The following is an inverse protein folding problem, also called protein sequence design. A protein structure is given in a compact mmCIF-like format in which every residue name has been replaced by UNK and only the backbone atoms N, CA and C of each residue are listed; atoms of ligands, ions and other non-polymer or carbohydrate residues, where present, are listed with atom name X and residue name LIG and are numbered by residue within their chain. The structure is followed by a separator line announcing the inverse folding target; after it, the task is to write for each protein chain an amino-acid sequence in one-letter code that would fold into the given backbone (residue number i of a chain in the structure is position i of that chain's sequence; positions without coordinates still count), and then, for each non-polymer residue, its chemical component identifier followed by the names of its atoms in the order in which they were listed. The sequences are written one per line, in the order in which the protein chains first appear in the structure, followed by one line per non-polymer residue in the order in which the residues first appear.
data_IF_555959290702
#
_entry.id   IF_555959290702
#
_cell.length_a   1.000
_cell.length_b   1.000
_cell.length_c   1.000
_cell.angle_alpha   90.00
_cell.angle_beta   90.00
_cell.angle_gamma   90.00
#
_symmetry.space_group_name_H-M   'P 1'
#
loop_
_entity.id
_entity.type
_entity.pdbx_description
1 polymer ?
#
# COMPACT_ATOMS: atom_id res chain seq x y z
N UNK A 1 12.87 -7.64 13.98
CA UNK A 1 12.62 -8.76 14.08
C UNK A 1 13.43 -9.81 13.58
N UNK A 2 14.43 -10.82 14.10
CA UNK A 2 15.32 -11.82 13.71
C UNK A 2 14.76 -12.91 12.10
N UNK A 3 15.35 -13.22 11.05
CA UNK A 3 15.36 -14.15 10.12
C UNK A 3 15.39 -15.40 11.34
N UNK A 4 13.45 -16.02 11.19
CA UNK A 4 14.05 -17.68 12.08
C UNK A 4 14.93 -18.58 12.09
N UNK A 5 16.47 -18.45 12.26
CA UNK A 5 17.17 -19.39 11.69
C UNK A 5 17.20 -20.59 11.74
N UNK A 6 16.34 -20.98 12.19
CA UNK A 6 15.99 -22.16 12.68
C UNK A 6 14.49 -22.89 11.03
N UNK A 7 14.65 -21.73 10.81
CA UNK A 7 13.88 -22.36 9.34
C UNK A 7 14.54 -22.22 7.98
N UNK A 8 15.87 -21.76 8.61
CA UNK A 8 16.94 -21.66 7.08
C UNK A 8 17.59 -23.68 7.14
N UNK A 9 16.49 -24.04 6.41
CA UNK A 9 17.34 -24.91 5.63
C UNK A 9 18.58 -24.99 4.49
N UNK A 10 19.60 -25.73 5.19
CA UNK A 10 20.81 -25.24 3.67
C UNK A 10 20.52 -26.43 2.50
N UNK A 11 20.25 -26.06 1.88
CA UNK A 11 19.67 -26.69 0.36
C UNK A 11 19.39 -26.09 -0.96
N UNK A 12 20.60 -25.02 -0.80
CA UNK A 12 20.86 -24.31 -2.06
C UNK A 12 21.36 -25.19 -3.28
N UNK A 13 20.56 -25.34 -4.44
CA UNK A 13 21.30 -25.89 -5.69
C UNK A 13 22.17 -24.93 -6.44
N UNK A 14 21.97 -23.98 -6.40
CA UNK A 14 23.05 -22.96 -7.09
C UNK A 14 24.23 -22.43 -6.05
N UNK A 15 25.78 -22.09 -7.30
CA UNK A 15 26.62 -21.46 -6.42
C UNK A 15 26.11 -20.02 -6.25
N UNK A 16 26.45 -19.58 -4.92
CA UNK A 16 26.34 -18.48 -4.19
C UNK A 16 27.54 -17.42 -3.77
N UNK A 17 28.40 -18.17 -4.03
CA UNK A 17 29.71 -17.73 -4.09
C UNK A 17 29.76 -15.97 -3.41
N UNK A 18 29.62 -15.45 -4.84
CA UNK A 18 29.56 -13.90 -4.81
C UNK A 18 28.15 -13.49 -3.91
N UNK A 19 27.03 -13.62 -3.83
CA UNK A 19 26.40 -13.35 -3.19
C UNK A 19 26.95 -13.44 -1.38
N UNK A 20 27.67 -14.75 -1.21
CA UNK A 20 28.11 -15.00 0.02
C UNK A 20 29.04 -14.19 0.44
N UNK A 21 29.98 -13.87 -0.43
CA UNK A 21 31.20 -12.57 0.40
C UNK A 21 30.26 -11.19 0.20
N UNK A 22 29.78 -10.96 -0.54
CA UNK A 22 29.08 -9.65 -0.23
C UNK A 22 28.19 -9.61 0.81
N UNK A 23 27.29 -10.40 1.37
CA UNK A 23 26.68 -10.37 2.59
C UNK A 23 27.33 -10.81 3.65
N UNK A 24 28.27 -10.78 3.62
CA UNK A 24 29.47 -11.24 4.89
C UNK A 24 30.09 -9.58 4.72
N UNK A 25 30.68 -9.40 3.44
CA UNK A 25 30.88 -8.08 3.57
C UNK A 25 30.14 -6.98 4.28
N UNK A 26 28.64 -7.31 3.96
CA UNK A 26 27.75 -5.84 4.13
C UNK A 26 27.30 -6.42 5.68
N UNK A 27 27.43 -7.24 5.83
CA UNK A 27 27.11 -7.61 7.54
C UNK A 27 28.60 -6.75 8.33
N UNK A 28 29.38 -7.18 8.17
CA UNK A 28 30.86 -7.08 8.79
C UNK A 28 30.98 -5.37 8.97
N UNK A 29 30.77 -4.62 8.10
CA UNK A 29 30.88 -3.31 7.72
C UNK A 29 30.34 -2.60 9.08
N UNK A 30 31.06 -1.25 8.79
CA UNK A 30 30.35 -0.52 9.98
C UNK A 30 29.42 0.32 9.44
N UNK A 31 28.78 0.96 10.60
CA UNK A 31 27.09 1.05 10.35
C UNK A 31 27.05 2.60 9.56
N UNK A 32 28.47 3.48 9.64
CA UNK A 32 28.77 4.52 8.61
C UNK A 32 28.84 3.99 7.62
N UNK A 33 29.06 2.61 7.31
CA UNK A 33 29.77 2.46 5.74
C UNK A 33 28.54 1.68 4.94
N UNK A 34 27.57 1.30 5.94
CA UNK A 34 26.65 0.22 5.10
C UNK A 34 25.90 0.87 4.13
N UNK A 35 25.15 2.21 4.24
CA UNK A 35 24.42 2.74 3.43
C UNK A 35 25.05 3.25 2.20
N UNK A 36 26.39 3.72 2.28
CA UNK A 36 27.13 3.95 1.45
C UNK A 36 27.57 2.36 0.68
N UNK A 37 27.82 1.46 0.80
CA UNK A 37 28.04 0.13 0.33
C UNK A 37 26.63 -0.13 -0.45
N UNK A 38 25.43 0.09 -0.22
CA UNK A 38 24.12 -0.59 -0.54
C UNK A 38 24.26 0.50 -2.24
N UNK A 39 24.64 2.06 -1.78
CA UNK A 39 23.98 2.90 -3.07
C UNK A 39 25.35 2.14 -4.33
N UNK A 40 26.00 1.36 -3.99
CA UNK A 40 26.99 1.29 -5.03
C UNK A 40 26.40 -0.15 -5.88
N UNK A 41 25.32 -0.26 -5.45
CA UNK A 41 24.81 -1.41 -6.02
C UNK A 41 23.22 -0.72 -6.80
N UNK A 42 23.80 -0.53 -8.05
CA UNK A 42 22.45 -0.25 -8.73
C UNK A 42 21.65 -1.27 -9.48
N UNK A 43 22.71 -2.21 -9.76
CA UNK A 43 22.44 -3.55 -10.59
C UNK A 43 22.45 -4.62 -10.04
N UNK A 44 21.92 -6.01 -10.09
CA UNK A 44 22.20 -7.14 -9.18
C UNK A 44 22.50 -8.14 -10.51
N UNK A 45 24.24 -7.93 -10.02
CA UNK A 45 25.10 -9.04 -10.77
C UNK A 45 25.83 -10.06 -9.87
N UNK A 46 25.04 -10.61 -8.92
CA UNK A 46 26.16 -12.19 -7.83
C UNK A 46 25.26 -12.81 -7.73
N UNK A 47 24.54 -13.25 -8.91
CA UNK A 47 23.80 -14.29 -9.21
C UNK A 47 22.03 -14.75 -8.30
N UNK A 48 21.87 -15.42 -8.40
CA UNK A 48 20.41 -16.21 -7.48
C UNK A 48 20.89 -16.71 -5.96
N UNK A 49 20.30 -16.45 -5.07
CA UNK A 49 20.34 -16.70 -3.86
C UNK A 49 19.80 -17.11 -2.81
N UNK A 50 19.92 -17.51 -1.51
CA UNK A 50 18.76 -17.74 -0.41
C UNK A 50 18.44 -16.80 -0.07
N UNK A 51 17.42 -16.09 0.45
CA UNK A 51 17.00 -15.16 1.44
C UNK A 51 17.69 -15.11 2.56
N UNK A 52 17.96 -16.51 3.58
CA UNK A 52 18.66 -17.04 4.91
C UNK A 52 20.17 -16.39 4.84
N UNK A 53 20.85 -16.40 3.88
CA UNK A 53 22.36 -15.94 3.41
C UNK A 53 21.97 -14.41 4.30
N UNK A 54 21.44 -13.59 3.70
CA UNK A 54 21.47 -12.05 4.06
C UNK A 54 20.65 -11.89 5.49
N UNK A 55 20.44 -12.79 6.30
CA UNK A 55 20.40 -12.11 7.46
C UNK A 55 20.66 -11.53 8.53
N UNK A 56 22.03 -11.13 8.45
CA UNK A 56 22.69 -10.13 9.30
C UNK A 56 22.83 -9.02 8.59
N UNK A 57 22.18 -8.96 7.59
CA UNK A 57 22.04 -7.72 6.98
C UNK A 57 21.05 -6.89 7.15
N UNK A 58 19.80 -8.21 6.35
CA UNK A 58 18.61 -7.68 6.86
C UNK A 58 18.27 -7.29 8.53
N UNK A 59 18.69 -7.98 9.44
CA UNK A 59 18.63 -7.35 10.60
C UNK A 59 19.12 -6.05 11.24
N UNK A 60 20.27 -5.64 10.38
CA UNK A 60 20.71 -4.16 10.34
C UNK A 60 19.69 -3.18 9.72
N UNK A 61 19.40 -3.61 8.68
CA UNK A 61 18.71 -2.74 7.81
C UNK A 61 17.20 -2.62 8.91
N UNK A 62 17.08 -3.77 8.85
CA UNK A 62 15.62 -3.95 10.22
C UNK A 62 15.79 -2.51 10.79
N UNK A 63 16.30 -2.54 11.43
CA UNK A 63 16.68 -1.63 12.93
C UNK A 63 16.59 -0.20 12.64
N UNK A 64 17.30 0.07 11.17
CA UNK A 64 16.86 1.27 10.55
C UNK A 64 15.72 1.61 9.92
N UNK A 65 14.96 0.80 9.35
CA UNK A 65 13.55 0.66 9.21
C UNK A 65 12.65 1.03 10.32
N UNK A 66 12.90 0.36 11.14
CA UNK A 66 12.30 0.15 13.11
C UNK A 66 11.85 1.77 13.19
N UNK A 67 13.57 2.28 13.06
CA UNK A 67 13.67 4.08 13.53
C UNK A 67 12.96 4.75 12.54
N UNK A 68 12.80 4.55 10.75
CA UNK A 68 12.04 5.52 10.61
C UNK A 68 10.70 5.43 10.25
N UNK A 69 9.79 4.20 10.79
CA UNK A 69 8.39 4.35 11.02
C UNK A 69 8.02 4.73 12.20
N UNK A 70 8.59 4.79 13.41
CA UNK A 70 8.45 5.32 14.91
C UNK A 70 7.66 6.53 14.70
N UNK A 71 6.39 6.69 15.14
CA UNK A 71 5.01 7.75 15.39
C UNK A 71 5.57 8.92 15.94
N UNK A 72 5.81 9.99 15.19
CA UNK A 72 5.70 11.30 16.07
C UNK A 72 4.09 11.75 16.06
N UNK A 73 3.51 11.48 16.82
CA UNK A 73 1.51 11.75 16.59
C UNK A 73 0.85 10.20 16.27
N UNK A 74 -0.05 11.05 15.81
CA UNK A 74 -1.04 9.51 15.74
C UNK A 74 -0.93 9.16 14.08
N UNK A 75 -0.35 10.01 13.27
CA UNK A 75 -0.33 9.41 12.25
C UNK A 75 1.34 9.56 11.33
N UNK A 76 1.73 10.76 11.76
CA UNK A 76 3.27 11.35 10.86
C UNK A 76 4.50 10.66 11.52
N UNK A 77 4.83 9.79 10.79
CA UNK A 77 6.72 9.00 10.66
C UNK A 77 7.80 9.65 11.58
N UNK A 78 8.72 9.48 11.83
CA UNK A 78 9.68 10.07 12.53
C UNK A 78 10.68 10.19 11.16
N UNK A 79 10.96 9.28 10.11
CA UNK A 79 10.92 9.79 8.75
C UNK A 79 10.73 10.77 8.20
N UNK A 80 9.50 11.54 8.09
CA UNK A 80 8.52 12.75 7.88
C UNK A 80 9.17 13.93 8.36
N UNK A 81 10.05 14.01 9.14
CA UNK A 81 9.97 15.01 9.99
C UNK A 81 11.59 16.18 9.64
N UNK A 82 11.37 16.89 9.79
CA UNK A 82 12.21 17.81 9.05
C UNK A 82 13.41 17.55 9.38
N UNK A 83 13.84 16.95 10.87
CA UNK A 83 15.04 16.91 11.18
C UNK A 83 15.36 15.38 10.75
N UNK A 84 14.83 14.49 10.34
CA UNK A 84 15.28 13.20 10.00
C UNK A 84 14.95 13.03 7.78
N UNK A 85 15.85 14.33 7.45
CA UNK A 85 15.41 14.34 6.03
C UNK A 85 16.85 13.55 5.74
N UNK A 86 17.93 13.16 5.77
CA UNK A 86 18.83 12.28 5.36
C UNK A 86 18.18 10.68 5.40
N UNK A 87 17.26 10.79 6.65
CA UNK A 87 17.00 9.07 6.41
C UNK A 87 16.21 8.88 5.27
N UNK A 88 15.63 9.88 4.42
CA UNK A 88 14.71 9.35 3.65
C UNK A 88 15.84 8.41 2.70
N UNK A 89 16.71 9.05 2.45
CA UNK A 89 16.88 8.60 1.36
C UNK A 89 18.25 7.16 1.53
N UNK A 90 18.61 7.08 2.91
CA UNK A 90 19.00 5.84 3.53
C UNK A 90 17.53 4.79 3.07
N UNK A 91 16.19 4.72 3.76
CA UNK A 91 15.48 3.99 3.52
C UNK A 91 14.99 3.86 2.66
N UNK A 92 15.49 5.20 1.43
CA UNK A 92 14.77 4.18 -0.41
C UNK A 92 15.86 3.49 -0.80
N UNK A 93 16.84 4.10 -0.49
CA UNK A 93 18.44 2.97 -0.40
C UNK A 93 18.23 1.12 -0.20
N UNK A 94 17.68 1.23 1.17
CA UNK A 94 17.46 0.03 1.65
C UNK A 94 16.32 -0.57 1.68
N UNK A 95 14.86 0.15 0.87
CA UNK A 95 13.85 -0.84 -0.12
C UNK A 95 14.12 -0.79 -1.61
N UNK A 96 15.16 -0.39 -2.41
CA UNK A 96 15.79 -0.19 -3.72
C UNK A 96 16.79 -1.95 -3.63
N UNK A 97 17.92 -2.07 -2.26
CA UNK A 97 18.47 -2.80 -2.58
C UNK A 97 17.40 -4.09 -2.01
N UNK A 98 16.55 -4.06 -1.25
CA UNK A 98 16.02 -4.79 -0.73
C UNK A 98 15.23 -5.47 -2.14
N UNK A 99 14.43 -4.96 -2.67
CA UNK A 99 13.66 -4.63 -3.90
C UNK A 99 14.50 -5.60 -5.02
N UNK A 100 15.72 -5.60 -5.20
CA UNK A 100 17.05 -6.82 -5.82
C UNK A 100 17.21 -7.90 -5.26
N UNK A 101 17.19 -7.64 -3.92
CA UNK A 101 17.93 -8.89 -3.12
C UNK A 101 16.47 -9.94 -3.23
N UNK A 102 15.35 -9.69 -3.06
CA UNK A 102 14.04 -9.95 -3.25
C UNK A 102 13.99 -11.04 -4.85
N UNK A 103 13.82 -9.74 -5.91
CA UNK A 103 13.89 -10.21 -7.16
C UNK A 103 15.42 -11.27 -7.62
N UNK A 104 15.78 -11.80 -7.10
CA UNK A 104 17.15 -12.69 -7.16
C UNK A 104 17.37 -13.81 -6.10
N UNK A 105 16.11 -13.96 -5.54
CA UNK A 105 16.30 -14.66 -4.07
C UNK A 105 15.40 -15.46 -4.02
N UNK A 106 15.34 -16.91 -3.67
CA UNK A 106 14.33 -18.05 -2.99
C UNK A 106 13.99 -17.71 -1.52
N UNK A 107 13.55 -18.33 -1.11
CA UNK A 107 12.70 -18.92 0.42
C UNK A 107 12.41 -17.42 0.77
N UNK A 108 11.77 -16.13 -0.05
CA UNK A 108 11.40 -15.23 0.67
C UNK A 108 9.99 -14.71 1.53
N UNK A 109 9.62 -16.14 1.62
CA UNK A 109 8.61 -16.01 3.28
C UNK A 109 9.08 -15.94 4.32
N UNK A 110 10.90 -16.12 4.13
CA UNK A 110 11.80 -15.74 5.54
C UNK A 110 11.74 -13.92 6.01
N UNK A 111 11.08 -13.05 4.60
CA UNK A 111 11.44 -11.64 4.59
C UNK A 111 10.56 -11.38 5.67
N UNK A 112 10.89 -10.77 7.27
CA UNK A 112 10.45 -10.46 8.53
C UNK A 112 10.02 -8.96 8.49
N UNK A 113 10.48 -8.43 8.00
CA UNK A 113 9.94 -6.75 8.06
C UNK A 113 8.96 -6.30 7.31
N UNK A 114 7.99 -7.01 7.08
CA UNK A 114 6.70 -6.39 6.38
C UNK A 114 5.52 -5.60 7.08
N UNK A 115 6.03 -5.16 8.40
CA UNK A 115 5.44 -4.57 9.31
C UNK A 115 6.15 -3.18 9.02
N UNK A 116 7.08 -3.32 9.32
CA UNK A 116 7.77 -1.96 8.96
C UNK A 116 7.20 -1.06 7.33
N UNK A 117 7.46 -1.85 6.47
CA UNK A 117 6.92 -1.88 5.09
C UNK A 117 5.51 -1.46 5.21
N UNK A 118 4.78 -2.16 5.62
CA UNK A 118 3.17 -1.43 5.86
C UNK A 118 3.13 -0.44 6.50
N UNK A 119 3.65 0.15 7.09
CA UNK A 119 3.69 1.73 7.67
C UNK A 119 4.54 2.82 6.99
N UNK A 120 5.33 2.17 6.02
CA UNK A 120 5.95 3.24 5.35
C UNK A 120 5.00 3.36 4.06
N UNK A 121 4.30 3.19 3.81
CA UNK A 121 2.88 3.59 2.97
C UNK A 121 2.26 4.48 3.20
N UNK A 122 2.07 5.36 5.17
CA UNK A 122 1.89 6.23 5.46
C UNK A 122 2.86 7.01 5.35
N UNK A 123 3.87 7.07 5.02
CA UNK A 123 4.61 8.33 5.14
C UNK A 123 4.09 9.21 3.82
N UNK A 124 4.28 10.70 3.94
CA UNK A 124 4.05 11.88 3.14
C UNK A 124 5.01 12.09 1.98
N UNK A 125 6.28 11.29 1.99
CA UNK A 125 7.44 10.90 1.09
C UNK A 125 6.99 10.49 0.47
N UNK A 126 6.83 11.22 -0.91
CA UNK A 126 6.56 10.10 -2.76
C UNK A 126 7.51 9.57 -3.34
N UNK A 127 8.67 9.48 -2.45
CA UNK A 127 10.14 8.72 -3.00
C UNK A 127 10.34 7.76 -2.31
N UNK A 128 9.86 7.63 -0.90
CA UNK A 128 9.40 6.50 0.40
C UNK A 128 8.02 5.35 -0.38
N UNK A 129 7.38 6.31 -0.73
CA UNK A 129 6.76 5.35 -0.71
C UNK A 129 6.51 4.98 -2.26
N UNK A 130 7.11 5.38 -3.75
CA UNK A 130 7.26 4.59 -4.75
C UNK A 130 8.18 3.23 -4.81
N UNK A 131 9.22 3.49 -3.73
CA UNK A 131 10.15 2.68 -3.25
C UNK A 131 9.75 1.43 -2.46
N UNK A 132 8.92 1.41 -1.73
CA UNK A 132 7.96 0.66 -0.83
C UNK A 132 7.15 0.20 -2.04
N UNK A 133 6.35 0.55 -3.02
CA UNK A 133 5.28 0.21 -4.12
C UNK A 133 6.33 -0.83 -5.07
N UNK A 134 7.49 -0.44 -5.25
CA UNK A 134 8.77 -1.17 -5.73
C UNK A 134 9.09 -2.45 -4.83
N UNK A 135 8.91 -2.18 -3.93
CA UNK A 135 9.47 -3.65 -3.23
C UNK A 135 8.20 -4.13 -3.19
N UNK A 136 7.11 -3.94 -3.18
CA UNK A 136 5.75 -4.50 -3.02
C UNK A 136 5.53 -4.95 -4.17
N UNK A 137 5.76 -4.83 -5.38
CA UNK A 137 5.70 -5.07 -6.80
C UNK A 137 6.81 -6.48 -7.25
N UNK A 138 8.25 -6.59 -6.70
CA UNK A 138 8.55 -8.16 -6.40
C UNK A 138 8.12 -8.87 -5.69
N UNK A 139 7.67 -8.39 -4.56
CA UNK A 139 6.94 -9.86 -3.80
C UNK A 139 5.31 -10.23 -4.51
N UNK A 140 4.83 -9.15 -5.59
CA UNK A 140 3.81 -9.64 -6.05
C UNK A 140 3.92 -10.82 -7.00
N UNK A 141 4.92 -9.91 -7.98
CA UNK A 141 5.53 -10.38 -9.63
C UNK A 141 6.09 -12.12 -9.20
N UNK A 142 6.97 -11.70 -8.47
CA UNK A 142 8.41 -13.35 -8.17
C UNK A 142 8.12 -14.45 -7.49
N UNK A 143 6.70 -13.66 -6.21
CA UNK A 143 6.20 -14.39 -5.05
C UNK A 143 5.09 -14.88 -5.04
N UNK A 144 4.43 -15.69 -4.31
CA UNK A 144 3.35 -16.09 -3.23
C UNK A 144 3.16 -15.56 -1.86
N UNK A 145 4.21 -14.72 -1.59
CA UNK A 145 4.41 -14.46 -0.54
C UNK A 145 3.44 -13.68 0.11
N UNK A 146 2.56 -12.73 -0.93
CA UNK A 146 1.39 -12.05 -0.87
C UNK A 146 0.19 -12.72 -0.34
N UNK A 147 0.11 -14.33 -0.96
CA UNK A 147 -1.20 -14.72 -1.27
C UNK A 147 -1.13 -15.83 0.26
N UNK A 148 0.36 -16.26 0.85
CA UNK A 148 0.48 -16.74 2.02
C UNK A 148 0.56 -15.87 3.49
N UNK A 149 -0.14 -14.46 2.88
CA UNK A 149 -0.29 -13.98 4.27
C UNK A 149 -1.43 -13.87 5.11
N UNK A 150 -1.64 -13.90 5.98
CA UNK A 150 -3.10 -13.89 6.55
C UNK A 150 -3.64 -12.73 6.37
N UNK A 151 -5.35 -12.95 6.03
CA UNK A 151 -6.54 -12.35 5.90
C UNK A 151 -6.28 -10.82 6.18
N UNK A 152 -5.57 -10.44 7.32
CA UNK A 152 -5.42 -9.07 8.36
C UNK A 152 -4.40 -8.28 7.67
N UNK A 153 -3.13 -9.21 7.67
CA UNK A 153 -2.01 -8.36 6.17
C UNK A 153 -2.58 -8.53 4.83
N UNK A 154 -3.70 -8.92 4.44
CA UNK A 154 -4.14 -9.51 3.33
C UNK A 154 -4.88 -8.15 2.92
N UNK A 155 -5.74 -7.54 4.23
CA UNK A 155 -7.05 -6.42 4.58
C UNK A 155 -6.23 -5.22 4.55
N UNK A 156 -4.54 -5.17 5.08
CA UNK A 156 -3.89 -3.86 5.42
C UNK A 156 -3.41 -3.70 4.06
N UNK A 157 -2.83 -4.61 3.23
CA UNK A 157 -2.35 -4.53 1.93
C UNK A 157 -3.21 -4.05 0.63
N UNK A 158 -4.27 -4.41 0.60
CA UNK A 158 -5.43 -3.79 -0.06
C UNK A 158 -5.64 -2.39 0.47
N UNK A 159 -6.17 -2.23 1.12
CA UNK A 159 -6.40 -0.97 1.91
C UNK A 159 -5.27 0.30 1.66
N UNK A 160 -4.02 -0.05 1.65
CA UNK A 160 -2.83 0.92 0.86
C UNK A 160 -2.66 0.85 -0.48
N UNK A 161 -2.92 -0.38 -1.15
CA UNK A 161 -3.21 -0.09 -2.76
C UNK A 161 -3.87 0.74 -3.36
N UNK A 162 -5.41 1.03 -2.66
CA UNK A 162 -6.53 1.41 -2.84
C UNK A 162 -6.09 2.83 -3.14
N UNK A 163 -5.78 3.30 -4.65
CA UNK A 163 -5.48 5.38 -5.08
C UNK A 163 -6.97 5.27 -5.96
N UNK A 164 -7.32 6.48 -5.59
CA UNK A 164 -8.98 7.11 -6.41
C UNK A 164 -8.19 7.14 -7.55
N UNK A 165 -9.59 6.71 -8.96
CA UNK A 165 -9.22 7.60 -10.03
C UNK A 165 -10.06 8.18 -10.98
N UNK A 166 -11.31 7.41 -11.63
CA UNK A 166 -12.52 7.73 -11.75
C UNK A 166 -13.40 9.03 -11.36
N UNK A 167 -13.23 9.28 -10.32
CA UNK A 167 -14.20 10.22 -9.35
C UNK A 167 -13.96 11.92 -9.79
N UNK A 168 -13.28 12.15 -10.83
CA UNK A 168 -13.09 13.39 -11.46
C UNK A 168 -12.85 13.27 -12.90
N UNK A 169 -13.25 12.41 -13.60
CA UNK A 169 -12.94 12.03 -15.13
C UNK A 169 -12.10 12.61 -15.82
N UNK A 170 -10.87 12.82 -14.96
CA UNK A 170 -9.47 13.08 -15.15
C UNK A 170 -8.44 11.72 -16.12
N UNK A 171 -7.87 11.90 -17.53
CA UNK A 171 -7.07 10.95 -17.74
C UNK A 171 -5.99 10.95 -17.35
N UNK A 172 -5.43 9.49 -17.46
CA UNK A 172 -3.89 10.13 -16.76
C UNK A 172 -3.03 10.68 -17.75
N UNK A 173 -3.13 10.85 -18.73
CA UNK A 173 -2.08 11.47 -19.99
C UNK A 173 -2.61 13.04 -19.46
N UNK A 174 -3.68 13.12 -19.69
CA UNK A 174 -4.07 14.79 -19.26
C UNK A 174 -3.48 14.98 -17.95
N UNK A 175 -3.41 14.39 -16.79
CA UNK A 175 -2.79 14.51 -16.02
C UNK A 175 -0.95 14.91 -15.66
N UNK A 176 -0.40 14.26 -16.57
CA UNK A 176 0.96 14.02 -17.07
C UNK A 176 1.12 16.03 -17.27
N UNK A 177 0.22 16.49 -17.79
CA UNK A 177 0.87 17.78 -18.64
C UNK A 177 1.10 18.87 -17.38
N UNK A 178 2.08 20.05 -17.69
CA UNK A 178 2.55 20.80 -16.14
C UNK A 178 1.66 22.05 -16.34
N UNK A 179 0.90 22.15 -17.32
CA UNK A 179 0.00 23.54 -17.38
C UNK A 179 -1.25 22.99 -17.59
N UNK A 180 -1.86 22.03 -17.27
CA UNK A 180 -2.94 21.55 -16.70
C UNK A 180 -3.11 21.49 -14.88
N UNK A 181 -3.81 21.76 -14.48
CA UNK A 181 -4.69 21.46 -12.92
C UNK A 181 -6.28 21.65 -13.00
N UNK A 182 -6.65 20.56 -12.79
CA UNK A 182 -8.23 20.53 -12.76
C UNK A 182 -8.66 21.52 -10.92
N UNK A 183 -9.57 21.92 -11.31
CA UNK A 183 -10.24 23.17 -9.83
C UNK A 183 -10.38 21.62 -9.18
N UNK A 184 -11.29 20.85 -9.56
CA UNK A 184 -11.23 19.83 -8.19
C UNK A 184 -10.23 19.41 -7.63
N UNK A 185 -8.74 19.17 -8.45
CA UNK A 185 -7.64 18.77 -8.14
C UNK A 185 -6.81 18.73 -6.61
N UNK A 186 -7.69 19.72 -6.10
CA UNK A 186 -7.48 20.19 -4.77
C UNK A 186 -7.95 19.92 -3.41
N UNK A 187 -9.06 19.55 -4.32
CA UNK A 187 -10.45 19.09 -3.35
C UNK A 187 -10.09 17.82 -2.92
N UNK A 188 -11.08 17.51 -1.68
CA UNK A 188 -11.30 16.33 -0.74
C UNK A 188 -12.65 16.07 -0.40
N UNK A 189 -13.60 14.83 -0.79
CA UNK A 189 -14.25 14.56 -0.19
C UNK A 189 -14.35 13.10 0.16
N UNK A 190 -14.91 13.00 1.63
CA UNK A 190 -14.45 11.68 1.83
C UNK A 190 -15.83 11.58 2.75
N UNK A 191 -16.32 10.36 2.54
CA UNK A 191 -17.32 9.96 3.18
C UNK A 191 -17.26 8.63 4.02
N UNK A 192 -17.47 8.62 5.31
CA UNK A 192 -17.53 7.36 6.30
C UNK A 192 -18.21 6.97 7.40
N UNK A 193 -18.81 5.89 7.44
CA UNK A 193 -19.34 5.32 9.03
C UNK A 193 -18.51 5.78 9.87
N UNK A 194 -19.32 6.23 11.03
CA UNK A 194 -18.73 6.45 12.51
C UNK A 194 -18.68 4.79 12.79
N UNK A 195 -17.36 3.90 13.63
CA UNK A 195 -18.03 2.60 13.96
C UNK A 195 -18.07 2.93 15.48
N UNK A 196 -19.56 2.51 15.99
CA UNK A 196 -19.86 2.06 17.18
C UNK A 196 -18.46 1.72 17.72
N UNK A 197 -18.52 2.59 19.37
CA UNK A 197 -17.42 1.49 20.07
C UNK A 197 -18.08 0.31 20.42
N UNK A 198 -17.61 0.00 20.50
CA UNK A 198 -18.03 -1.96 20.57
C UNK A 198 -17.84 -1.80 22.51
N UNK A 199 -19.24 -1.75 23.07
CA UNK A 199 -18.88 -2.16 24.29
C UNK A 199 -18.94 -3.11 25.10
N UNK A 200 -18.41 -3.72 25.25
CA UNK A 200 -17.37 -5.12 26.18
C UNK A 200 -18.82 -5.63 26.69
N UNK A 201 -18.46 -7.19 26.07
CA UNK A 201 -18.97 -8.59 26.92
C UNK A 201 -20.48 -8.66 27.55
N UNK A 202 -21.25 -9.05 26.60
CA UNK A 202 -22.49 -9.60 27.56
C UNK A 202 -21.83 -11.74 26.77
N UNK A 203 -22.11 -12.21 27.87
CA UNK A 203 -21.91 -13.89 27.40
C UNK A 203 -23.01 -14.07 26.53
N UNK A 204 -22.54 -14.79 25.54
CA UNK A 204 -23.36 -15.91 24.29
C UNK A 204 -23.49 -17.13 25.61
N UNK A 205 -24.59 -17.00 26.12
CA UNK A 205 -24.87 -18.19 26.65
C UNK A 205 -25.14 -19.54 25.67
N UNK A 206 -24.40 -20.57 25.55
CA UNK A 206 -24.59 -21.37 25.04
C UNK A 206 -25.94 -22.29 25.50
N UNK A 207 -27.64 -22.65 25.12
CA UNK A 207 -27.81 -23.57 25.47
C UNK A 207 -28.40 -24.52 23.68
N UNK A 208 -28.29 -25.72 23.86
CA UNK A 208 -28.64 -26.62 22.69
C UNK A 208 -29.50 -27.14 22.94
N UNK A 209 -30.77 -27.66 22.30
CA UNK A 209 -31.78 -28.40 22.27
C UNK A 209 -32.77 -28.51 20.58
N UNK A 210 -32.37 -29.46 20.22
CA UNK A 210 -33.09 -30.08 18.60
C UNK A 210 -35.15 -30.19 18.97
N UNK A 211 -35.84 -29.84 17.66
CA UNK A 211 -35.92 -30.76 17.34
C UNK A 211 -37.62 -30.01 16.47
N UNK A 212 -37.66 -30.46 15.10
CA UNK A 212 -37.96 -30.12 14.05
C UNK A 212 -39.72 -30.70 14.13
N UNK A 213 -40.50 -29.85 13.40
CA UNK A 213 -41.69 -30.06 12.97
C UNK A 213 -42.71 -28.89 12.48
N UNK A 214 -42.53 -29.37 10.67
CA UNK A 214 -44.14 -28.34 10.19
C UNK A 214 -44.89 -29.45 10.11
N UNK A 215 -45.96 -28.98 9.00
CA UNK A 215 -46.90 -28.14 8.41
C UNK A 215 -48.25 -28.28 9.13
N UNK A 216 -49.39 -27.07 9.42
CA UNK A 216 -50.38 -27.43 8.41
C UNK A 216 -51.25 -25.55 9.16
N UNK A 217 -52.01 -25.43 8.20
CA UNK A 217 -52.41 -23.95 7.74
C UNK A 217 -53.88 -23.98 8.54
N UNK A 218 -54.70 -22.89 7.75
CA UNK A 218 -54.58 -21.71 8.37
C UNK A 218 -55.60 -21.03 9.02
N UNK A 219 -55.42 -20.07 9.37
CA UNK A 219 -56.70 -19.11 9.94
C UNK A 219 -56.69 -17.49 9.51
N UNK A 220 -57.86 -16.63 9.07
CA UNK A 220 -58.34 -15.54 8.71
C UNK A 220 -58.76 -14.52 9.67
N UNK A 221 -57.84 -13.63 10.36
CA UNK A 221 -58.64 -12.44 11.26
C UNK A 221 -57.96 -11.17 11.18
N UNK A 222 -58.42 -10.11 10.47
CA UNK A 222 -57.76 -8.45 10.61
C UNK A 222 -57.30 -8.29 12.06
N UNK A 223 -56.24 -7.09 11.66
CA UNK A 223 -56.14 -6.05 12.30
C UNK A 223 -55.59 -5.04 11.87
N UNK A 224 -56.81 -3.79 12.19
CA UNK A 224 -56.66 -3.12 11.96
C UNK A 224 -56.10 -2.23 13.47
N UNK A 225 -54.72 -1.35 13.34
CA UNK A 225 -54.62 -0.73 14.85
C UNK A 225 -53.28 -0.10 14.71
N UNK A 226 -52.61 0.93 14.36
CA UNK A 226 -51.40 1.45 14.12
C UNK A 226 -50.82 1.45 15.45
N UNK A 227 -49.64 1.32 15.85
CA UNK A 227 -48.74 1.34 16.62
C UNK A 227 -47.00 2.23 16.33
N UNK A 228 -47.28 3.36 15.97
CA UNK A 228 -46.32 4.07 15.58
C UNK A 228 -44.72 3.35 15.60
N UNK A 229 -43.90 2.69 14.56
CA UNK A 229 -42.61 2.08 14.92
C UNK A 229 -41.70 3.18 14.95
N UNK A 230 -41.37 3.65 15.81
CA UNK A 230 -40.26 4.61 16.26
C UNK A 230 -38.47 3.83 15.28
N UNK A 231 -38.98 3.85 13.83
CA UNK A 231 -37.55 3.42 13.12
C UNK A 231 -36.22 4.16 13.66
N UNK A 232 -35.63 3.66 14.34
CA UNK A 232 -34.76 4.55 14.69
C UNK A 232 -33.68 4.98 13.27
N UNK A 233 -33.13 6.20 13.81
CA UNK A 233 -32.71 7.27 12.65
C UNK A 233 -31.44 6.10 12.06
N UNK A 234 -31.49 6.40 11.04
CA UNK A 234 -30.16 5.71 10.24
C UNK A 234 -29.19 6.54 10.16
N UNK A 235 -28.05 5.66 10.52
CA UNK A 235 -26.58 6.07 10.51
C UNK A 235 -26.67 6.73 9.64
N UNK A 236 -25.89 8.07 10.43
CA UNK A 236 -25.59 9.70 9.78
C UNK A 236 -24.33 9.09 8.89
N UNK A 237 -24.06 9.11 7.99
CA UNK A 237 -22.84 9.41 7.22
C UNK A 237 -21.96 10.38 7.47
N UNK A 238 -20.80 10.35 8.31
CA UNK A 238 -19.97 11.26 8.22
C UNK A 238 -19.02 11.92 7.06
N UNK A 239 -19.09 13.26 6.85
CA UNK A 239 -18.31 13.76 5.82
C UNK A 239 -17.70 14.54 5.78
N UNK A 240 -15.65 14.78 5.13
CA UNK A 240 -14.80 15.52 5.29
C UNK A 240 -14.76 16.29 3.66
N UNK A 241 -15.23 17.50 4.31
CA UNK A 241 -14.70 18.37 2.49
C UNK A 241 -13.89 19.51 3.10
N UNK A 242 -13.11 19.30 2.63
CA UNK A 242 -11.75 20.54 1.71
C UNK A 242 -11.33 20.74 1.01
N UNK A 243 -11.30 21.89 0.51
CA UNK A 243 -10.53 22.75 -0.51
C UNK A 243 -9.35 23.31 -0.54
N UNK A 244 -8.77 23.33 -1.55
CA UNK A 244 -7.77 23.84 -2.35
C UNK A 244 -6.59 23.04 -1.40
N UNK A 245 -6.28 21.83 -1.08
CA UNK A 245 -5.17 21.46 -0.17
C UNK A 245 -3.82 22.02 -0.52
N UNK A 246 -3.76 21.82 -2.27
CA UNK A 246 -2.47 22.22 -1.94
C UNK A 246 -1.71 24.07 -1.94
N UNK A 247 -2.66 24.56 -1.77
CA UNK A 247 -2.58 26.49 -1.10
C UNK A 247 -2.27 26.40 0.69
N UNK A 248 -2.24 25.16 1.16
CA UNK A 248 -2.23 25.43 2.48
C UNK A 248 -0.60 24.97 2.82
N UNK A 249 -0.35 25.56 3.95
CA UNK A 249 1.37 25.21 4.16
C UNK A 249 1.57 24.33 5.32
N UNK A 250 0.93 23.29 5.10
CA UNK A 250 1.13 22.29 6.01
C UNK A 250 1.69 20.84 5.26
N UNK A 251 2.53 20.32 5.52
CA UNK A 251 2.44 18.55 4.99
C UNK A 251 1.56 17.85 4.59
N UNK A 252 1.35 16.87 4.24
CA UNK A 252 0.12 15.50 4.43
C UNK A 252 0.27 14.89 5.28
N UNK A 253 0.72 14.60 6.08
CA UNK A 253 0.60 13.89 7.98
C UNK A 253 0.33 15.39 8.47
N UNK A 254 1.00 16.91 8.72
CA UNK A 254 0.23 17.52 9.47
C UNK A 254 -1.56 17.26 9.13
N UNK A 255 -1.24 17.78 7.87
CA UNK A 255 -3.19 17.36 7.55
C UNK A 255 -3.44 16.13 8.12
N UNK A 256 -3.13 15.28 7.82
CA UNK A 256 -3.98 13.72 8.60
C UNK A 256 -3.84 13.66 10.12
N UNK A 257 -3.13 14.68 10.33
CA UNK A 257 -3.02 14.93 12.13
C UNK A 257 -4.46 15.31 12.84
N UNK A 258 -4.69 16.79 11.83
CA UNK A 258 -5.46 17.92 12.22
C UNK A 258 -6.85 16.67 12.01
N UNK A 259 -7.05 16.17 10.57
CA UNK A 259 -8.51 15.67 10.24
C UNK A 259 -8.48 14.31 11.41
N UNK A 260 -7.47 13.81 11.89
CA UNK A 260 -8.06 12.55 12.87
C UNK A 260 -7.87 13.29 14.37
N UNK A 261 -7.79 14.36 14.76
CA UNK A 261 -8.00 15.00 15.90
C UNK A 261 -9.42 15.39 15.47
N UNK A 262 -10.21 15.98 14.65
CA UNK A 262 -11.30 16.12 14.70
C UNK A 262 -12.44 15.14 14.52
N UNK A 263 -12.05 14.13 13.28
CA UNK A 263 -12.55 13.21 13.18
C UNK A 263 -12.24 11.32 13.47
N UNK A 264 -13.12 10.79 14.17
CA UNK A 264 -13.28 9.34 14.28
C UNK A 264 -13.20 8.13 12.89
N UNK A 265 -11.91 8.80 12.34
CA UNK A 265 -12.14 8.14 11.02
C UNK A 265 -11.67 6.93 11.10
N UNK A 266 -12.42 5.47 11.13
CA UNK A 266 -11.80 4.88 11.23
C UNK A 266 -10.35 3.70 11.03
N UNK A 267 -10.23 2.75 11.50
CA UNK A 267 -8.91 3.08 11.18
C UNK A 267 -8.95 2.14 9.51
N UNK A 268 -9.68 1.31 8.80
CA UNK A 268 -9.49 1.22 7.57
C UNK A 268 -9.71 1.50 6.73
N UNK A 269 -10.56 3.30 7.19
CA UNK A 269 -10.76 4.42 6.19
C UNK A 269 -9.60 5.24 6.09
N UNK A 270 -8.45 5.34 7.21
CA UNK A 270 -7.43 6.19 7.38
C UNK A 270 -6.31 6.09 6.28
N UNK A 271 -6.16 5.24 5.51
CA UNK A 271 -5.26 5.44 4.35
C UNK A 271 -5.60 5.71 3.40
N UNK A 272 -7.02 5.65 2.85
CA UNK A 272 -8.29 5.99 1.84
C UNK A 272 -7.85 7.18 1.76
N UNK A 273 -8.34 7.65 3.13
CA UNK A 273 -8.18 9.22 3.57
C UNK A 273 -6.74 10.03 2.95
N UNK A 274 -5.68 9.20 3.76
CA UNK A 274 -4.63 9.67 3.18
C UNK A 274 -4.12 9.68 2.26
N UNK A 275 -4.50 8.75 1.24
CA UNK A 275 -3.75 9.18 -0.10
C UNK A 275 -4.71 10.24 -0.28
N UNK A 276 -6.31 10.37 -0.35
CA UNK A 276 -6.47 11.40 -0.90
C UNK A 276 -5.91 12.76 -0.43
N UNK A 277 -5.69 12.67 0.85
CA UNK A 277 -4.63 14.06 1.24
C UNK A 277 -3.63 14.43 0.32
N UNK A 278 -2.52 13.38 0.40
CA UNK A 278 -1.32 13.49 -0.20
C UNK A 278 -1.78 13.89 -2.22
N UNK A 279 -2.76 13.11 -2.25
CA UNK A 279 -2.95 13.37 -3.83
C UNK A 279 -3.31 15.27 -3.77
N UNK A 280 -4.51 15.48 -3.08
CA UNK A 280 -4.64 16.73 -3.22
C UNK A 280 -3.59 18.09 -2.73
N UNK A 281 -2.53 17.59 -2.42
CA UNK A 281 -1.80 18.37 -1.51
C UNK A 281 -0.66 18.55 -2.71
N UNK A 282 -0.54 17.49 -3.44
CA UNK A 282 0.43 17.21 -4.07
C UNK A 282 0.26 17.71 -5.68
N UNK A 283 -0.73 17.24 -6.33
CA UNK A 283 -1.40 17.30 -7.41
C UNK A 283 -0.98 19.16 -8.12
N UNK A 284 -0.73 19.88 -7.69
CA UNK A 284 -0.48 21.13 -7.69
C UNK A 284 0.79 21.17 -8.33
N UNK A 285 1.42 20.62 -7.70
CA UNK A 285 3.27 20.32 -8.00
C UNK A 285 3.90 19.86 -9.77
N UNK A 286 3.46 19.46 -10.24
CA UNK A 286 4.08 18.77 -11.97
C UNK A 286 5.18 17.54 -11.36
N UNK A 287 5.97 17.68 -10.43
CA UNK A 287 7.13 16.67 -10.30
C UNK A 287 6.41 15.91 -9.08
N UNK A 288 5.88 16.12 -8.05
CA UNK A 288 5.03 15.56 -7.25
C UNK A 288 3.78 14.85 -7.90
N UNK A 289 2.93 15.68 -8.51
CA UNK A 289 2.27 14.76 -9.31
C UNK A 289 2.95 13.67 -10.12
N UNK A 290 3.27 13.40 -11.05
CA UNK A 290 4.18 12.40 -11.59
C UNK A 290 4.13 11.42 -10.96
N UNK A 291 5.23 11.47 -9.67
CA UNK A 291 4.88 10.19 -8.65
C UNK A 291 3.79 9.82 -8.30
N UNK A 292 2.67 10.39 -7.92
CA UNK A 292 1.62 10.40 -7.84
C UNK A 292 0.84 9.41 -8.55
N UNK A 293 1.15 9.97 -10.13
CA UNK A 293 0.99 9.05 -10.85
C UNK A 293 1.38 7.36 -11.04
N UNK A 294 2.73 7.90 -10.97
CA UNK A 294 3.56 6.44 -10.79
C UNK A 294 3.14 5.51 -9.59
N UNK A 295 2.65 5.83 -8.62
CA UNK A 295 2.20 5.22 -7.37
C UNK A 295 0.95 5.15 -7.54
N UNK A 296 0.01 5.13 -8.57
CA UNK A 296 -1.21 4.84 -8.66
C UNK A 296 -0.84 3.51 -9.88
N UNK A 297 -0.27 3.89 -10.74
CA UNK A 297 -0.20 2.51 -11.36
C UNK A 297 0.82 1.47 -10.93
N UNK A 298 1.74 1.92 -10.63
CA UNK A 298 2.81 0.60 -9.66
C UNK A 298 1.07 0.04 -8.48
N UNK A 299 0.65 1.11 -8.01
CA UNK A 299 -0.50 -0.33 -7.01
C UNK A 299 -1.24 -0.53 -7.73
N UNK A 300 -1.89 -0.69 -8.68
CA UNK A 300 -2.77 -1.49 -9.63
C UNK A 300 -1.66 -2.57 -10.25
N UNK A 301 -0.76 -2.41 -10.61
CA UNK A 301 0.20 -3.67 -11.23
C UNK A 301 0.43 -4.29 -9.75
N UNK A 302 0.21 -4.35 -8.61
CA UNK A 302 0.34 -4.72 -7.50
C UNK A 302 -1.26 -5.68 -7.35
N UNK A 303 -2.02 -4.53 -7.17
CA UNK A 303 -3.41 -5.60 -7.21
C UNK A 303 -3.36 -6.48 -7.98
N UNK A 304 -3.41 -6.39 -9.87
CA UNK A 304 -3.72 -7.78 -10.57
C UNK A 304 -2.82 -8.62 -10.41
N UNK A 305 -1.32 -8.15 -10.02
CA UNK A 305 -0.63 -9.76 -9.72
C UNK A 305 -1.17 -10.29 -8.47
N UNK A 306 -1.62 -9.47 -7.54
CA UNK A 306 -2.00 -10.25 -6.15
C UNK A 306 -3.56 -10.68 -5.89
N UNK A 307 -4.24 -9.63 -5.71
CA UNK A 307 -5.77 -9.75 -5.84
C UNK A 307 -6.74 -10.56 -6.93
N UNK A 308 -7.51 -11.10 -6.73
CA UNK A 308 -8.48 -11.58 -7.49
C UNK A 308 -9.22 -10.06 -7.94
N UNK A 309 -8.40 -9.13 -8.68
CA UNK A 309 -9.08 -7.93 -8.86
C UNK A 309 -10.56 -8.11 -9.59
N UNK A 310 -11.72 -8.13 -9.05
CA UNK A 310 -13.12 -7.99 -9.99
C UNK A 310 -13.14 -6.78 -10.46
N UNK A 311 -13.20 -6.91 -11.62
CA UNK A 311 -13.45 -5.62 -12.52
C UNK A 311 -13.60 -4.54 -12.29
N UNK A 312 -14.61 -4.24 -11.29
CA UNK A 312 -15.25 -3.10 -10.56
C UNK A 312 -13.81 -2.29 -9.77
N UNK A 313 -12.19 -2.81 -9.52
CA UNK A 313 -11.26 -1.80 -9.35
C UNK A 313 -10.43 -1.37 -10.38
N UNK A 314 -10.61 -1.88 -11.47
CA UNK A 314 -10.04 -1.22 -12.80
C UNK A 314 -11.76 -0.68 -13.38
N UNK A 315 -11.28 0.66 -13.49
CA UNK A 315 -12.57 1.18 -14.15
C UNK A 315 -12.24 1.16 -15.98
N UNK A 316 -13.64 1.03 -16.57
CA UNK A 316 -13.83 0.54 -18.06
C UNK A 316 -12.54 1.38 -18.75
N UNK A 317 -12.37 2.66 -18.44
CA UNK A 317 -11.33 3.59 -19.76
C UNK A 317 -9.59 2.97 -19.23
N UNK A 318 -9.52 2.36 -18.25
CA UNK A 318 -8.02 2.22 -17.87
C UNK A 318 -7.27 1.81 -18.51
N UNK A 319 -7.35 0.80 -19.97
CA UNK A 319 -6.39 0.14 -20.80
C UNK A 319 -6.37 1.27 -21.74
N UNK A 320 -7.43 2.46 -22.20
CA UNK A 320 -7.00 3.10 -23.06
C UNK A 320 -6.45 4.59 -22.41
N UNK A 321 -6.69 4.99 -21.32
CA UNK A 321 -5.59 5.66 -20.51
C UNK A 321 -4.19 5.11 -20.69
N UNK A 322 -3.93 4.11 -20.21
CA UNK A 322 -2.85 3.28 -20.47
C UNK A 322 -1.84 3.50 -21.52
N UNK A 323 -2.48 3.12 -22.57
CA UNK A 323 -2.50 3.34 -24.00
C UNK A 323 -1.96 5.22 -24.31
N UNK A 324 -2.91 5.85 -23.78
CA UNK A 324 -2.49 7.30 -24.02
C UNK A 324 -1.31 7.72 -23.41
N UNK A 325 -0.94 6.78 -22.11
CA UNK A 325 0.31 7.33 -21.55
C UNK A 325 1.62 6.78 -22.35
N UNK A 326 1.26 6.08 -22.66
CA UNK A 326 2.59 5.77 -23.96
C UNK A 326 2.83 6.59 -25.32
N UNK A 327 1.78 7.16 -25.88
CA UNK A 327 1.98 8.00 -26.81
C UNK A 327 2.26 8.99 -26.31
N UNK A 328 3.01 9.49 -25.39
CA UNK A 328 3.49 11.11 -24.62
C UNK A 328 4.95 10.83 -24.79
N UNK A 329 5.56 12.12 -25.56
CA UNK A 329 7.16 11.85 -25.71
C UNK A 329 7.90 11.66 -24.38
N UNK A 330 9.13 10.93 -25.13
CA UNK A 330 9.88 10.69 -23.97
C UNK A 330 10.65 11.46 -23.15
N UNK A 331 11.87 11.26 -22.63
CA UNK A 331 12.23 12.10 -21.37
C UNK A 331 12.12 11.68 -20.43
N UNK A 332 11.05 13.00 -19.89
CA UNK A 332 10.53 13.33 -18.68
C UNK A 332 8.98 12.01 -18.05
N UNK A 333 8.57 11.84 -19.32
CA UNK A 333 7.67 10.85 -18.74
C UNK A 333 8.18 9.34 -18.87
N UNK A 334 9.39 8.25 -19.55
CA UNK A 334 9.78 7.35 -19.34
C UNK A 334 9.66 6.63 -18.02
N UNK A 335 9.83 7.00 -16.96
CA UNK A 335 9.05 6.86 -15.58
C UNK A 335 7.95 6.27 -15.51
N UNK A 336 6.84 7.04 -15.85
CA UNK A 336 5.56 6.90 -16.25
C UNK A 336 5.11 5.83 -17.17
N UNK A 337 5.44 5.88 -18.76
CA UNK A 337 5.36 4.70 -19.51
C UNK A 337 6.23 3.77 -19.46
N UNK A 338 7.17 3.64 -18.32
CA UNK A 338 7.50 2.27 -17.42
C UNK A 338 6.79 1.50 -16.62
N UNK A 339 5.58 2.22 -15.98
CA UNK A 339 4.98 2.05 -14.78
C UNK A 339 3.74 1.55 -15.42
N UNK A 340 3.15 2.32 -17.22
CA UNK A 340 1.91 2.12 -17.38
C UNK A 340 2.25 0.78 -18.03
N UNK A 341 3.73 0.39 -18.85
CA UNK A 341 3.63 -1.07 -19.33
C UNK A 341 3.58 -2.23 -18.23
N UNK A 342 4.40 -1.72 -17.46
CA UNK A 342 3.93 -2.71 -16.31
C UNK A 342 2.73 -2.74 -15.43
N UNK A 343 1.91 -2.40 -15.42
CA UNK A 343 0.59 -2.17 -15.07
C UNK A 343 -0.31 -3.09 -15.81
N UNK A 344 -0.21 -2.59 -17.54
CA UNK A 344 -0.50 -3.36 -18.40
C UNK A 344 -0.44 -5.29 -18.30
N UNK A 345 0.86 -5.08 -18.60
CA UNK A 345 1.59 -6.53 -18.12
C UNK A 345 1.30 -7.55 -16.53
N UNK A 346 0.85 -6.52 -16.08
CA UNK A 346 -0.09 -7.31 -14.75
C UNK A 346 -1.29 -7.76 -15.15
N UNK A 347 -2.07 -6.50 -15.21
CA UNK A 347 -3.42 -6.70 -16.05
C UNK A 347 -3.67 -7.96 -17.21
N UNK A 348 -3.02 -8.37 -17.99
CA UNK A 348 -2.68 -9.08 -19.18
C UNK A 348 -2.44 -10.84 -18.56
N UNK A 349 -1.51 -10.93 -17.56
CA UNK A 349 -1.28 -11.87 -16.87
C UNK A 349 -2.16 -12.19 -16.04
N UNK A 350 -3.09 -11.71 -15.02
CA UNK A 350 -3.95 -11.93 -14.66
C UNK A 350 -5.30 -12.42 -15.25
N UNK A 351 -5.66 -12.02 -16.72
CA UNK A 351 -6.76 -12.60 -17.17
C UNK A 351 -5.75 -13.65 -17.49
N UNK A 352 -5.15 -13.94 -18.33
CA UNK A 352 -4.37 -15.26 -18.50
C UNK A 352 -4.26 -16.57 -17.44
N UNK A 353 -4.36 -15.73 -15.90
CA UNK A 353 -4.85 -16.87 -15.02
C UNK A 353 -5.50 -17.20 -15.15
N UNK A 354 -6.97 -16.16 -15.13
CA UNK A 354 -8.64 -16.12 -15.06
C UNK A 354 -9.15 -17.42 -16.13
N UNK A 355 -8.32 -17.85 -16.71
CA UNK A 355 -8.84 -18.87 -18.04
C UNK A 355 -8.06 -19.98 -17.72
N UNK A 356 -8.64 -21.05 -16.76
CA UNK A 356 -8.81 -22.31 -16.60
C UNK A 356 -10.75 -22.30 -16.32
#
# INVERSE_FOLDING_TARGET
MKIDRKKIVNRCGYDQNECMFLAKRLSECPDEALIPELKKITVWNYGKCELGLWADVLDRLDAILERAVTKVGRWMLRLDTPAEAPLVDDVVTILEFTGHLIEHSIYRYLYGSWTHILALFGSENMDILLAVLGLSYNFSKRSNYFIRLDPYNKKMVLDRLTWGGAENNFGLAACCDPNHFPETAGNIYFEYRPVKPETSDQPVDTDSSRVSRDPTAPDIAQDDGGWSAHAAPWSTNNKIVMHALHKRNQSPSQIMEELLAQHAVPLSKQMALFARVRLATYFADPGQRHKCIRARLQALSILSYTFDVDERHLYPNLLDELVEVLELPDGQYMGIKACALRTMTAIVNSHRLGVE
#
